data_IF_312704599291
#
_entry.id   IF_312704599291
#
_cell.length_a   1.000
_cell.length_b   1.000
_cell.length_c   1.000
_cell.angle_alpha   90.00
_cell.angle_beta   90.00
_cell.angle_gamma   90.00
#
_symmetry.space_group_name_H-M   'P 1'
#
loop_
_entity.id
_entity.type
_entity.pdbx_description
1 polymer ?
#
# COMPACT_ATOMS: atom_id res chain seq x y z
N UNK A 1 8.64 -15.00 -16.16
CA UNK A 1 7.20 -16.27 -16.29
C UNK A 1 6.30 -15.12 -17.30
N UNK A 2 5.76 -16.18 -18.08
CA UNK A 2 4.68 -15.58 -19.22
C UNK A 2 3.14 -16.09 -18.60
N UNK A 3 2.26 -14.92 -18.59
CA UNK A 3 1.05 -15.43 -18.24
C UNK A 3 0.25 -16.68 -18.48
N UNK A 4 0.60 -17.21 -19.36
CA UNK A 4 0.22 -18.67 -19.63
C UNK A 4 0.94 -19.84 -18.83
N UNK A 5 1.94 -19.31 -17.77
CA UNK A 5 2.82 -20.67 -16.96
C UNK A 5 1.87 -20.42 -15.62
N UNK A 6 1.29 -19.41 -14.90
CA UNK A 6 1.02 -18.99 -13.94
C UNK A 6 -0.13 -19.86 -13.51
N UNK A 7 -1.33 -20.68 -14.07
CA UNK A 7 -2.19 -21.30 -14.29
C UNK A 7 -1.57 -22.78 -13.99
N UNK A 8 -0.23 -23.22 -14.76
CA UNK A 8 0.49 -24.16 -14.48
C UNK A 8 1.40 -24.35 -13.38
N UNK A 9 1.96 -22.62 -12.52
CA UNK A 9 2.91 -23.22 -11.35
C UNK A 9 1.83 -23.07 -10.31
N UNK A 10 0.68 -22.33 -10.35
CA UNK A 10 -0.74 -22.63 -9.35
C UNK A 10 -0.91 -24.24 -8.89
N UNK A 11 -1.37 -24.69 -10.34
CA UNK A 11 -1.51 -26.20 -10.04
C UNK A 11 -0.68 -26.66 -9.53
N UNK A 12 0.54 -26.94 -10.01
CA UNK A 12 1.47 -27.63 -9.43
C UNK A 12 2.33 -27.80 -8.08
N UNK A 13 2.03 -26.45 -7.88
CA UNK A 13 1.67 -26.14 -6.33
C UNK A 13 1.68 -26.34 -5.87
N UNK A 14 0.08 -26.40 -5.60
CA UNK A 14 -1.56 -27.03 -4.82
C UNK A 14 -1.31 -28.64 -5.06
N UNK A 15 -0.50 -29.53 -6.10
CA UNK A 15 -0.75 -30.71 -6.34
C UNK A 15 0.48 -31.06 -5.37
N UNK A 16 1.83 -30.40 -5.18
CA UNK A 16 2.74 -31.32 -4.22
C UNK A 16 2.88 -30.12 -3.00
N UNK A 17 1.89 -29.66 -2.50
CA UNK A 17 1.58 -29.19 -1.18
C UNK A 17 2.63 -27.80 -0.75
N UNK A 18 3.18 -26.82 -1.77
CA UNK A 18 3.86 -26.28 -1.56
C UNK A 18 3.07 -24.75 -1.83
N UNK A 19 3.54 -23.85 -0.65
CA UNK A 19 2.72 -22.68 -0.28
C UNK A 19 3.14 -21.89 -1.44
N UNK A 20 2.76 -20.52 -2.10
CA UNK A 20 2.88 -19.71 -3.09
C UNK A 20 2.89 -18.72 -2.21
N UNK A 21 4.35 -17.70 -2.16
CA UNK A 21 4.29 -16.21 -2.35
C UNK A 21 4.35 -15.76 -3.69
N UNK A 22 3.53 -14.51 -3.78
CA UNK A 22 2.95 -14.09 -5.03
C UNK A 22 4.29 -12.26 -4.88
N UNK A 23 5.05 -12.65 -5.96
CA UNK A 23 5.61 -11.21 -5.75
C UNK A 23 5.41 -10.32 -7.22
N UNK A 24 5.81 -8.91 -6.86
CA UNK A 24 5.43 -7.69 -7.58
C UNK A 24 6.64 -6.98 -7.77
N UNK A 25 6.72 -6.08 -6.83
CA UNK A 25 8.10 -4.83 -6.58
C UNK A 25 8.54 -5.19 -5.74
N UNK A 26 8.47 -6.46 -4.48
CA UNK A 26 9.22 -6.92 -3.26
C UNK A 26 9.09 -6.01 -2.23
N UNK A 27 8.38 -4.65 -2.24
CA UNK A 27 8.13 -4.03 -1.07
C UNK A 27 7.15 -4.40 0.46
N UNK A 28 7.40 -5.73 0.32
CA UNK A 28 7.00 -6.18 1.74
C UNK A 28 7.52 -5.78 3.14
N UNK A 29 6.91 -4.91 3.88
CA UNK A 29 7.83 -4.78 4.65
C UNK A 29 8.41 -5.63 5.81
N UNK A 30 7.75 -6.41 5.70
CA UNK A 30 8.01 -8.00 6.95
C UNK A 30 8.65 -9.43 5.85
N UNK A 31 8.73 -8.99 4.91
CA UNK A 31 9.54 -9.41 3.83
C UNK A 31 8.46 -10.98 3.31
N UNK A 32 6.92 -10.99 2.95
CA UNK A 32 6.15 -11.80 3.51
C UNK A 32 6.09 -12.75 1.54
N UNK A 33 6.17 -11.45 0.93
CA UNK A 33 6.13 -11.58 -0.54
C UNK A 33 7.08 -12.59 -1.00
N UNK A 34 8.40 -13.22 -0.67
CA UNK A 34 9.88 -13.84 -0.63
C UNK A 34 10.20 -14.86 0.44
N UNK A 35 9.54 -14.93 1.74
CA UNK A 35 10.11 -15.30 2.89
C UNK A 35 8.89 -16.29 2.78
N UNK A 36 8.78 -17.61 3.40
CA UNK A 36 8.28 -18.33 4.43
C UNK A 36 8.64 -19.48 5.34
N UNK A 37 8.25 -19.37 6.24
CA UNK A 37 8.57 -20.77 7.54
C UNK A 37 7.88 -22.03 6.76
N UNK A 38 7.68 -22.35 5.89
CA UNK A 38 7.03 -23.83 5.05
C UNK A 38 7.68 -23.55 3.80
N UNK A 39 7.84 -25.10 2.99
CA UNK A 39 8.47 -25.18 1.71
C UNK A 39 7.61 -24.86 1.29
N UNK A 40 8.25 -23.86 0.07
CA UNK A 40 7.32 -22.56 -1.18
C UNK A 40 8.12 -22.50 -2.07
N UNK A 41 7.23 -21.83 -3.15
CA UNK A 41 7.79 -21.27 -4.64
C UNK A 41 7.14 -19.30 -4.44
N UNK A 42 7.93 -18.91 -4.71
CA UNK A 42 8.06 -17.70 -5.40
C UNK A 42 7.00 -17.52 -6.74
N UNK A 43 5.83 -17.07 -6.89
CA UNK A 43 5.39 -16.56 -7.92
C UNK A 43 5.86 -15.34 -8.88
N UNK A 44 7.14 -14.73 -9.17
CA UNK A 44 7.68 -13.92 -9.36
C UNK A 44 6.72 -12.86 -10.77
N UNK A 45 5.77 -11.77 -10.47
CA UNK A 45 5.17 -11.57 -11.49
C UNK A 45 6.01 -10.11 -12.48
N UNK A 46 7.39 -10.19 -12.32
CA UNK A 46 8.74 -8.93 -12.70
C UNK A 46 8.14 -9.28 -14.47
N UNK A 47 7.65 -10.01 -14.90
CA UNK A 47 7.61 -10.17 -16.40
C UNK A 47 6.31 -9.28 -17.11
N UNK A 48 5.55 -9.29 -16.18
CA UNK A 48 4.05 -8.84 -17.02
C UNK A 48 4.18 -7.47 -16.32
N UNK A 49 4.89 -6.43 -17.44
CA UNK A 49 4.62 -5.26 -17.71
C UNK A 49 4.45 -4.06 -18.33
N UNK A 50 3.02 -4.64 -18.91
CA UNK A 50 2.58 -4.26 -20.04
C UNK A 50 1.47 -2.80 -19.62
N UNK A 51 1.81 -1.65 -20.04
CA UNK A 51 0.91 -0.63 -19.66
C UNK A 51 0.22 -0.08 -20.85
N UNK A 52 -0.79 -0.08 -21.14
CA UNK A 52 -1.82 0.72 -21.93
C UNK A 52 -2.28 1.61 -21.67
N UNK A 53 -2.16 2.97 -21.85
CA UNK A 53 -2.95 4.23 -21.49
C UNK A 53 -4.09 4.66 -22.88
N UNK A 54 -5.58 4.74 -22.74
CA UNK A 54 -6.63 5.18 -23.21
C UNK A 54 -6.83 6.65 -22.63
N UNK A 55 -6.18 7.57 -23.47
CA UNK A 55 -6.52 8.82 -23.27
C UNK A 55 -7.88 9.44 -23.16
N UNK A 56 -8.71 9.18 -23.94
CA UNK A 56 -9.83 9.38 -24.42
C UNK A 56 -11.15 8.92 -23.54
N UNK A 57 -10.55 7.68 -22.94
CA UNK A 57 -11.62 7.00 -22.14
C UNK A 57 -10.82 7.31 -20.57
N UNK A 58 -9.33 7.81 -20.67
CA UNK A 58 -9.02 8.25 -19.51
C UNK A 58 -9.15 6.66 -18.64
N UNK A 59 -8.47 5.73 -18.96
CA UNK A 59 -8.05 4.76 -18.81
C UNK A 59 -6.66 4.36 -18.54
N UNK A 60 -6.32 3.03 -18.21
CA UNK A 60 -5.15 2.40 -18.05
C UNK A 60 -5.36 0.86 -17.78
N UNK A 61 -4.94 -0.03 -18.95
CA UNK A 61 -4.22 -1.36 -18.38
C UNK A 61 -2.89 -1.45 -18.06
N UNK A 62 -2.91 -1.68 -16.91
CA UNK A 62 -1.45 -1.95 -16.01
C UNK A 62 -1.62 -3.54 -15.40
N UNK A 63 -0.24 -4.24 -15.59
CA UNK A 63 0.05 -5.70 -15.51
C UNK A 63 0.81 -5.41 -14.72
N UNK A 64 0.51 -6.57 -13.16
CA UNK A 64 0.91 -6.62 -12.33
C UNK A 64 2.26 -6.39 -11.81
N UNK A 65 3.27 -6.86 -12.63
CA UNK A 65 4.81 -6.85 -12.47
C UNK A 65 5.23 -5.16 -12.69
N UNK A 66 4.41 -4.21 -13.32
CA UNK A 66 4.77 -3.15 -13.51
C UNK A 66 5.21 -2.47 -12.16
N UNK A 67 5.91 -1.42 -12.09
CA UNK A 67 6.12 -0.20 -11.20
C UNK A 67 5.20 0.99 -11.38
N UNK A 68 4.83 1.76 -9.89
CA UNK A 68 4.61 2.80 -10.31
C UNK A 68 5.06 3.89 -10.86
N UNK A 69 6.67 4.17 -11.05
CA UNK A 69 7.11 4.67 -11.91
C UNK A 69 6.84 4.49 -13.15
N UNK A 70 6.82 3.02 -13.56
CA UNK A 70 6.71 2.74 -15.01
C UNK A 70 5.04 3.67 -15.58
N UNK A 71 4.05 2.94 -14.57
CA UNK A 71 2.86 3.76 -14.78
C UNK A 71 2.99 5.42 -15.09
N UNK A 72 3.52 6.32 -14.02
CA UNK A 72 3.99 7.22 -13.91
C UNK A 72 4.42 7.81 -15.19
N UNK A 73 5.11 7.33 -15.88
CA UNK A 73 5.94 7.64 -17.21
C UNK A 73 5.52 7.46 -18.13
N UNK A 74 4.39 6.21 -18.45
CA UNK A 74 3.63 5.35 -19.52
C UNK A 74 2.88 6.75 -19.69
N UNK A 75 2.14 7.28 -18.37
CA UNK A 75 1.09 8.11 -18.07
C UNK A 75 1.49 9.62 -19.03
N UNK A 76 2.74 10.10 -18.34
CA UNK A 76 3.60 11.52 -18.87
C UNK A 76 3.84 11.50 -20.47
N UNK A 77 3.77 9.87 -20.65
CA UNK A 77 4.07 9.95 -22.61
C UNK A 77 3.25 10.32 -23.32
N UNK A 78 1.93 9.86 -22.74
CA UNK A 78 0.60 10.32 -23.32
C UNK A 78 0.14 11.01 -23.02
N UNK A 79 0.61 12.42 -22.27
CA UNK A 79 -0.22 13.61 -21.88
C UNK A 79 0.41 14.08 -20.75
N UNK A 80 0.41 15.35 -20.72
CA UNK A 80 0.46 16.12 -19.33
C UNK A 80 -0.38 16.58 -18.16
N UNK A 81 -1.87 16.50 -18.67
CA UNK A 81 -3.07 16.43 -17.96
C UNK A 81 -3.77 15.37 -17.51
N UNK A 82 -3.32 14.35 -17.26
CA UNK A 82 -3.15 13.12 -16.85
C UNK A 82 -2.85 12.59 -15.40
N UNK A 83 -3.09 11.71 -14.75
CA UNK A 83 -2.25 10.97 -13.61
C UNK A 83 -3.08 10.45 -12.77
N UNK A 84 -2.65 9.54 -11.73
CA UNK A 84 -3.08 8.50 -11.01
C UNK A 84 -3.13 8.91 -9.18
N UNK A 85 -3.37 8.24 -8.60
CA UNK A 85 -3.14 8.59 -7.28
C UNK A 85 -2.45 7.95 -6.56
N UNK A 86 -2.03 7.21 -6.80
CA UNK A 86 -0.49 5.78 -6.31
C UNK A 86 0.25 6.50 -5.47
N UNK A 87 1.17 5.90 -4.97
CA UNK A 87 2.46 6.20 -4.20
C UNK A 87 2.88 6.93 -4.63
N UNK A 88 4.60 7.49 -4.22
CA UNK A 88 5.47 8.04 -4.15
C UNK A 88 6.83 7.43 -4.52
N UNK A 89 6.81 6.14 -4.00
CA UNK A 89 8.13 5.60 -4.10
C UNK A 89 8.14 4.71 -5.93
N UNK A 90 8.71 5.10 -6.75
CA UNK A 90 8.73 4.56 -7.90
C UNK A 90 9.13 3.17 -8.36
N UNK A 91 9.95 2.59 -7.55
CA UNK A 91 9.81 0.87 -7.56
C UNK A 91 9.11 -0.16 -6.75
N UNK A 92 8.24 0.58 -6.50
CA UNK A 92 6.41 -0.07 -5.72
C UNK A 92 6.08 -0.58 -6.77
N UNK A 93 5.78 -2.01 -6.68
CA UNK A 93 5.21 -2.88 -7.45
C UNK A 93 3.58 -2.52 -7.41
N UNK A 94 3.01 -2.41 -8.79
CA UNK A 94 1.80 -1.85 -8.86
C UNK A 94 1.03 -3.58 -8.28
N UNK A 95 0.69 -4.85 -8.13
CA UNK A 95 0.02 -5.31 -7.53
C UNK A 95 -0.06 -5.83 -6.14
N UNK A 96 0.53 -5.20 -5.48
CA UNK A 96 0.67 -4.96 -3.54
C UNK A 96 0.00 -3.34 -3.17
N UNK A 97 -0.14 -2.57 -4.11
CA UNK A 97 0.13 -1.35 -4.23
C UNK A 97 -1.39 -0.75 -4.56
N UNK A 98 -2.18 -1.33 -5.49
CA UNK A 98 -3.12 -1.15 -6.32
C UNK A 98 -4.52 -1.36 -5.21
N UNK A 99 -5.37 -0.29 -5.06
CA UNK A 99 -6.98 -0.79 -4.70
C UNK A 99 -7.50 0.03 -5.72
N UNK A 100 -8.07 -0.80 -6.78
CA UNK A 100 -8.48 -0.59 -8.03
C UNK A 100 -9.94 -0.40 -8.26
N UNK A 101 -10.80 -0.08 -9.63
CA UNK A 101 -12.10 -0.30 -9.35
C UNK A 101 -12.61 -0.80 -11.07
N UNK A 102 -13.93 -1.80 -11.22
CA UNK A 102 -14.21 -2.51 -11.86
C UNK A 102 -15.16 -4.01 -12.15
N UNK A 103 -16.05 -4.71 -11.96
CA UNK A 103 -17.25 -5.46 -11.21
C UNK A 103 -16.90 -6.81 -11.95
N UNK A 104 -16.03 -7.32 -12.67
CA UNK A 104 -15.95 -8.41 -13.67
C UNK A 104 -15.50 -10.05 -13.03
N UNK A 105 -15.35 -9.48 -11.82
CA UNK A 105 -14.84 -11.33 -10.70
C UNK A 105 -15.92 -11.37 -9.72
N UNK A 106 -17.16 -10.33 -9.65
CA UNK A 106 -18.14 -10.67 -8.71
C UNK A 106 -18.08 -9.77 -7.97
N UNK A 107 -18.98 -9.10 -7.62
CA UNK A 107 -18.71 -7.70 -6.54
C UNK A 107 -18.00 -7.79 -5.31
N UNK A 108 -18.12 -9.31 -4.79
CA UNK A 108 -17.41 -9.50 -3.57
C UNK A 108 -15.90 -9.56 -3.64
N UNK A 109 -15.66 -10.30 -4.51
CA UNK A 109 -13.59 -10.19 -4.93
C UNK A 109 -13.41 -9.31 -5.45
N UNK A 110 -14.46 -8.81 -6.14
CA UNK A 110 -13.61 -7.35 -6.67
C UNK A 110 -13.73 -6.53 -5.19
N UNK A 111 -14.26 -6.26 -4.70
CA UNK A 111 -14.00 -5.43 -3.13
C UNK A 111 -12.97 -5.96 -2.19
N UNK A 112 -12.93 -7.44 -1.96
CA UNK A 112 -11.63 -7.92 -1.45
C UNK A 112 -10.58 -7.83 -1.73
N UNK A 113 -9.97 -7.20 -3.30
CA UNK A 113 -8.88 -7.31 -3.79
C UNK A 113 -8.50 -5.80 -4.16
N UNK A 114 -9.41 -5.15 -3.33
CA UNK A 114 -9.22 -3.21 -3.18
C UNK A 114 -8.77 -2.99 -2.23
N UNK A 115 -8.32 -3.34 -1.74
CA UNK A 115 -7.57 -3.79 -0.15
C UNK A 115 -6.13 -3.89 0.32
N UNK A 116 -5.65 -4.25 1.18
CA UNK A 116 -4.30 -4.38 1.92
C UNK A 116 -4.71 -6.06 1.98
N UNK A 117 -4.90 -6.59 1.12
CA UNK A 117 -5.07 -7.86 1.08
C UNK A 117 -5.07 -9.15 -0.57
N UNK A 118 -4.19 -8.15 -1.42
CA UNK A 118 -4.61 -9.45 -2.68
C UNK A 118 -3.92 -10.50 -2.39
N UNK A 119 -2.66 -10.32 -1.63
CA UNK A 119 -2.31 -11.76 -1.17
C UNK A 119 -3.16 -13.38 -0.66
N UNK A 120 -4.19 -12.83 -0.31
CA UNK A 120 -4.99 -13.43 0.90
C UNK A 120 -5.81 -13.98 -0.51
N UNK A 121 -6.16 -13.74 -1.50
CA UNK A 121 -7.25 -14.18 -2.46
C UNK A 121 -6.72 -14.53 -4.43
N UNK A 122 -5.83 -14.55 -4.48
CA UNK A 122 -4.84 -14.98 -5.33
C UNK A 122 -3.65 -14.16 -6.00
N UNK A 123 -3.44 -14.48 -7.57
CA UNK A 123 -2.56 -13.94 -8.13
C UNK A 123 -3.30 -12.67 -8.84
N UNK A 124 -3.09 -11.61 -8.51
CA UNK A 124 -3.73 -10.31 -9.68
C UNK A 124 -2.53 -9.99 -10.58
N UNK A 125 -3.58 -10.35 -11.73
CA UNK A 125 -1.95 -10.45 -13.02
C UNK A 125 -2.26 -9.13 -13.63
N UNK A 126 -3.43 -8.25 -13.64
CA UNK A 126 -3.53 -6.46 -14.27
C UNK A 126 -4.55 -6.25 -13.23
N UNK A 127 -4.73 -4.34 -13.51
CA UNK A 127 -5.42 -3.54 -13.43
C UNK A 127 -6.20 -3.09 -14.12
N UNK A 128 -7.40 -2.95 -14.45
CA UNK A 128 -7.73 -1.30 -14.92
C UNK A 128 -7.87 -0.31 -14.34
N UNK A 129 -7.49 0.58 -14.56
CA UNK A 129 -7.38 2.26 -13.52
C UNK A 129 -7.85 3.13 -14.26
N UNK A 130 -8.61 3.83 -13.31
CA UNK A 130 -9.19 5.05 -13.81
C UNK A 130 -7.88 6.29 -13.69
N UNK A 131 -7.91 7.20 -15.14
CA UNK A 131 -7.19 8.27 -14.24
C UNK A 131 -7.88 9.12 -14.09
N UNK A 132 -7.24 10.29 -13.20
CA UNK A 132 -7.84 11.48 -13.11
C UNK A 132 -6.94 12.89 -14.23
N UNK A 133 -7.58 13.49 -13.90
CA UNK A 133 -7.40 15.32 -14.39
C UNK A 133 -6.25 15.85 -13.34
N UNK A 134 -5.40 16.21 -13.67
CA UNK A 134 -4.31 16.91 -13.21
C UNK A 134 -3.89 18.35 -14.08
N UNK A 135 -3.80 19.79 -13.30
CA UNK A 135 -3.21 21.09 -14.04
C UNK A 135 -2.01 20.47 -14.79
N UNK A 136 -1.47 21.29 -15.69
CA UNK A 136 -0.29 21.00 -16.36
C UNK A 136 0.58 21.47 -15.29
N UNK A 137 0.77 22.23 -14.81
CA UNK A 137 1.48 23.30 -14.16
C UNK A 137 0.87 22.84 -12.53
N UNK A 138 1.48 21.85 -11.52
CA UNK A 138 1.79 22.00 -10.02
C UNK A 138 2.95 22.61 -9.69
N UNK A 139 2.27 23.31 -8.21
CA UNK A 139 3.51 23.95 -7.37
C UNK A 139 3.76 22.95 -6.10
N UNK A 140 5.50 22.95 -6.22
CA UNK A 140 6.00 22.07 -4.70
C UNK A 140 6.88 22.65 -4.23
N UNK A 141 6.69 22.81 -3.00
CA UNK A 141 7.55 23.31 -2.00
C UNK A 141 8.01 22.85 -0.80
N UNK A 142 9.09 22.76 0.31
CA UNK A 142 9.55 22.13 1.10
C UNK A 142 10.65 23.27 1.86
N UNK A 143 10.16 23.29 2.99
CA UNK A 143 10.47 23.64 3.85
C UNK A 143 11.15 23.38 5.08
N UNK A 144 12.44 23.41 5.46
CA UNK A 144 13.04 22.73 6.56
C UNK A 144 13.06 23.28 8.07
N UNK A 145 12.70 23.00 8.86
CA UNK A 145 12.62 23.90 10.20
C UNK A 145 13.30 22.63 11.11
N UNK A 146 14.26 23.17 11.87
CA UNK A 146 14.72 22.47 13.69
C UNK A 146 14.33 22.82 14.56
N UNK A 147 14.15 22.21 15.76
CA UNK A 147 13.27 21.87 16.65
C UNK A 147 13.98 23.64 17.83
N UNK A 148 15.07 24.47 17.28
CA UNK A 148 15.59 25.57 17.99
C UNK A 148 14.65 26.89 16.83
N UNK A 149 14.50 26.40 15.60
CA UNK A 149 13.50 27.26 14.65
C UNK A 149 11.80 27.14 15.05
N UNK A 150 11.45 26.75 16.50
CA UNK A 150 10.20 26.62 16.40
C UNK A 150 9.63 25.24 16.14
N UNK A 151 9.72 24.26 15.41
CA UNK A 151 9.00 23.34 14.81
C UNK A 151 7.83 22.75 15.65
N UNK A 152 8.20 22.67 16.64
CA UNK A 152 7.38 21.69 17.51
C UNK A 152 6.14 22.47 17.72
N UNK A 153 6.08 24.21 17.96
CA UNK A 153 5.25 24.83 17.74
C UNK A 153 4.41 25.06 16.21
N UNK A 154 5.00 24.81 15.11
CA UNK A 154 4.39 24.83 14.02
C UNK A 154 3.90 23.51 13.54
N UNK A 155 4.05 22.45 14.47
CA UNK A 155 3.75 21.11 14.26
C UNK A 155 2.73 21.28 15.16
N UNK A 156 2.26 21.90 16.49
CA UNK A 156 1.04 22.34 16.99
C UNK A 156 0.34 23.23 16.46
N UNK A 157 0.57 24.09 15.56
CA UNK A 157 -0.40 24.85 14.86
C UNK A 157 -1.12 24.53 13.50
N UNK A 158 -0.18 23.72 13.34
CA UNK A 158 -0.97 23.25 11.69
C UNK A 158 -2.57 22.40 11.82
N UNK A 159 -2.72 21.99 12.96
CA UNK A 159 -4.03 21.51 13.31
C UNK A 159 -5.34 22.42 12.60
N UNK A 160 -5.05 23.36 12.11
CA UNK A 160 -6.53 23.36 11.54
C UNK A 160 -7.01 25.02 10.23
N UNK A 161 -6.08 25.29 9.62
CA UNK A 161 -5.60 25.52 8.72
C UNK A 161 -5.01 25.32 7.49
N UNK A 162 -4.19 24.03 6.91
CA UNK A 162 -4.34 23.38 5.67
C UNK A 162 -5.43 23.00 5.24
N UNK A 163 -5.20 23.63 3.81
CA UNK A 163 -6.61 21.96 3.02
C UNK A 163 -5.63 21.42 2.02
N UNK A 164 -4.37 21.83 1.83
CA UNK A 164 -3.31 20.91 1.15
C UNK A 164 -2.03 21.27 0.98
N UNK A 165 -1.35 20.86 1.96
CA UNK A 165 0.16 20.99 1.54
C UNK A 165 0.85 19.99 0.88
N UNK A 166 0.99 19.92 -0.49
CA UNK A 166 2.20 18.62 -1.21
C UNK A 166 2.92 19.17 -0.82
N UNK A 167 4.39 18.99 0.84
CA UNK A 167 5.25 19.27 0.65
C UNK A 167 6.01 17.56 0.59
N UNK A 168 6.25 16.95 -0.77
CA UNK A 168 7.53 16.54 -0.79
C UNK A 168 8.52 17.07 -1.87
N UNK A 169 10.06 16.58 -0.92
CA UNK A 169 10.99 16.76 -2.13
C UNK A 169 10.85 15.41 -2.95
N UNK A 170 10.69 15.35 -4.34
CA UNK A 170 11.26 14.79 -5.11
C UNK A 170 12.81 14.95 -5.00
N UNK A 171 13.48 13.83 -5.31
CA UNK A 171 14.91 13.96 -5.77
C UNK A 171 15.38 13.94 -7.42
N UNK A 172 14.19 13.62 -8.00
CA UNK A 172 14.10 13.45 -9.58
C UNK A 172 13.32 14.49 -10.19
N UNK A 173 13.18 15.95 -9.61
CA UNK A 173 12.86 17.42 -9.48
C UNK A 173 13.62 18.12 -10.90
N UNK A 174 15.31 17.34 -10.67
CA UNK A 174 16.47 17.51 -11.74
C UNK A 174 16.74 16.87 -12.65
N UNK A 175 16.33 15.27 -12.46
CA UNK A 175 16.53 14.42 -13.41
C UNK A 175 15.40 13.98 -14.43
N UNK A 176 16.08 13.32 -15.59
CA UNK A 176 15.56 12.59 -16.48
C UNK A 176 13.90 12.00 -16.04
N UNK A 177 12.89 12.41 -16.81
CA UNK A 177 11.84 11.44 -16.44
C UNK A 177 12.34 9.19 -16.68
N UNK A 178 12.88 9.26 -16.95
CA UNK A 178 13.55 8.00 -17.26
C UNK A 178 14.08 7.38 -15.85
N UNK A 179 14.44 8.03 -14.80
CA UNK A 179 14.70 7.80 -13.72
C UNK A 179 13.80 6.94 -12.75
N UNK A 180 12.63 7.20 -13.63
CA UNK A 180 11.40 6.43 -13.24
C UNK A 180 11.13 5.15 -13.59
N UNK A 181 11.91 5.01 -15.13
CA UNK A 181 12.00 3.43 -15.26
C UNK A 181 12.75 2.31 -14.56
N UNK A 182 13.85 3.11 -13.36
CA UNK A 182 14.64 2.44 -13.06
C UNK A 182 13.93 1.23 -11.90
N UNK A 183 14.38 0.72 -11.71
CA UNK A 183 13.83 -0.52 -10.72
C UNK A 183 14.87 -0.74 -9.54
N UNK A 184 16.40 -0.55 -9.66
CA UNK A 184 16.76 -1.00 -8.84
C UNK A 184 16.33 0.77 -7.53
N UNK A 185 16.38 0.59 -6.51
CA UNK A 185 16.20 0.97 -5.63
C UNK A 185 17.55 1.78 -4.89
N UNK A 186 17.94 2.53 -5.20
CA UNK A 186 19.88 3.11 -4.94
C UNK A 186 19.19 3.32 -3.28
N UNK A 187 20.26 2.58 -2.47
CA UNK A 187 20.56 2.58 -0.92
C UNK A 187 19.43 1.75 -0.15
N UNK A 188 19.26 0.40 -0.86
CA UNK A 188 18.45 -0.55 0.32
C UNK A 188 19.00 -0.59 1.80
N UNK A 189 18.02 -0.44 2.77
CA UNK A 189 18.60 -0.76 4.15
C UNK A 189 17.92 -1.42 4.80
N UNK A 190 18.07 -2.13 5.77
CA UNK A 190 17.61 -3.05 6.63
C UNK A 190 16.41 -2.31 7.14
N UNK A 191 15.30 -1.93 7.52
CA UNK A 191 14.28 -0.93 8.64
C UNK A 191 13.21 -1.95 9.04
N UNK A 192 12.31 -1.18 9.88
CA UNK A 192 10.94 -1.89 10.47
C UNK A 192 10.12 -0.44 10.68
N UNK A 193 9.20 -0.78 9.83
CA UNK A 193 7.69 0.32 9.81
C UNK A 193 6.85 -0.28 10.81
N UNK A 194 6.38 0.96 11.54
CA UNK A 194 5.03 0.79 11.84
C UNK A 194 4.16 1.92 11.63
N UNK A 195 3.12 2.02 12.38
CA UNK A 195 1.53 3.27 11.88
C UNK A 195 0.79 3.12 12.71
N UNK A 196 0.60 4.34 12.71
CA UNK A 196 -0.78 4.36 13.56
C UNK A 196 -2.00 5.50 12.84
N UNK A 197 -3.06 5.87 13.14
CA UNK A 197 -4.18 6.69 13.31
C UNK A 197 -4.68 7.60 14.46
N UNK A 198 -4.10 9.02 14.18
CA UNK A 198 -4.69 9.67 14.99
C UNK A 198 -5.57 10.58 14.57
N UNK A 199 -6.44 10.44 15.53
CA UNK A 199 -8.01 11.05 15.75
C UNK A 199 -8.21 12.15 16.93
N UNK A 200 -7.20 12.65 17.94
CA UNK A 200 -6.88 13.77 18.32
C UNK A 200 -5.72 14.09 18.16
N UNK A 201 -5.62 15.49 18.09
CA UNK A 201 -4.40 15.99 17.46
C UNK A 201 -3.35 15.84 18.88
N UNK A 202 -2.26 15.11 18.74
CA UNK A 202 -0.98 15.04 19.75
C UNK A 202 -0.52 16.68 20.52
N UNK A 203 -1.04 16.77 21.89
CA UNK A 203 -0.19 17.88 22.50
C UNK A 203 0.77 17.80 22.45
N UNK A 204 1.31 19.98 22.77
CA UNK A 204 2.78 20.06 22.34
C UNK A 204 3.28 18.70 23.36
N UNK A 205 3.53 18.77 24.61
CA UNK A 205 3.95 17.72 25.55
C UNK A 205 3.94 16.37 24.90
N UNK A 206 3.00 16.13 24.20
CA UNK A 206 3.30 14.58 23.53
C UNK A 206 4.29 15.18 22.18
N UNK A 207 4.61 15.82 21.83
CA UNK A 207 5.41 15.76 20.57
C UNK A 207 6.85 15.79 21.20
N UNK A 208 7.11 16.70 22.53
CA UNK A 208 8.08 17.04 23.12
C UNK A 208 9.21 15.62 23.57
N UNK A 209 7.74 14.59 24.10
CA UNK A 209 7.98 13.25 24.38
C UNK A 209 8.79 12.44 23.05
N UNK A 210 7.88 12.61 22.54
CA UNK A 210 8.62 12.11 21.01
C UNK A 210 9.81 12.32 20.72
N UNK A 211 10.35 13.57 20.86
CA UNK A 211 11.62 14.12 20.34
C UNK A 211 12.59 13.57 21.28
N UNK A 212 12.22 13.46 22.84
CA UNK A 212 13.07 12.93 22.97
C UNK A 212 13.72 11.33 22.56
N UNK A 213 12.51 10.74 22.37
CA UNK A 213 13.15 9.42 21.77
C UNK A 213 13.64 8.88 20.47
N UNK A 214 13.60 10.61 19.73
CA UNK A 214 14.80 10.89 18.63
C UNK A 214 16.38 11.19 18.40
N UNK A 215 16.05 11.72 19.88
CA UNK A 215 17.77 12.40 20.36
C UNK A 215 18.07 10.60 21.02
N UNK A 216 17.66 9.57 21.18
CA UNK A 216 18.28 8.66 21.46
C UNK A 216 18.98 7.96 20.47
N UNK A 217 20.38 6.91 20.66
CA UNK A 217 21.29 6.71 19.96
C UNK A 217 21.16 6.06 18.98
N UNK A 218 20.27 4.85 19.33
CA UNK A 218 19.38 4.18 18.66
C UNK A 218 18.45 4.59 17.55
N UNK A 219 18.49 6.04 17.67
CA UNK A 219 17.34 6.21 16.69
C UNK A 219 18.05 7.26 15.77
N UNK A 220 19.08 7.17 15.18
CA UNK A 220 19.56 8.52 14.37
C UNK A 220 19.67 8.03 13.17
N UNK A 221 19.01 7.19 12.49
CA UNK A 221 18.69 6.96 11.54
C UNK A 221 16.95 6.89 11.48
N UNK A 222 16.10 7.33 12.60
CA UNK A 222 14.55 7.15 12.89
C UNK A 222 14.02 8.38 12.42
N UNK A 223 12.68 7.73 11.16
CA UNK A 223 11.85 8.55 10.29
C UNK A 223 10.57 8.57 10.75
N UNK A 224 9.95 9.92 11.84
CA UNK A 224 8.51 9.43 11.22
C UNK A 224 7.67 10.63 10.06
N UNK A 225 6.80 9.71 9.23
CA UNK A 225 6.10 10.64 8.30
C UNK A 225 4.71 10.81 8.82
N UNK A 226 3.97 12.11 8.82
CA UNK A 226 2.71 12.74 8.94
C UNK A 226 2.32 12.71 8.03
N UNK A 227 1.33 11.80 7.04
CA UNK A 227 0.41 12.10 5.81
C UNK A 227 -1.22 12.69 6.40
N UNK A 228 -1.58 14.07 6.20
CA UNK A 228 -2.66 14.42 6.31
C UNK A 228 -3.42 13.59 5.55
N UNK A 229 -4.73 13.38 6.22
CA UNK A 229 -5.80 12.65 6.10
C UNK A 229 -7.33 13.72 6.12
N UNK A 230 -8.67 13.49 5.34
CA UNK A 230 -9.19 14.38 5.06
C UNK A 230 -9.69 14.51 3.64
N UNK A 231 -10.56 15.71 3.20
CA UNK A 231 -11.02 15.76 1.55
C UNK A 231 -11.76 14.79 1.54
N UNK A 232 -11.66 14.52 0.06
CA UNK A 232 -11.96 13.16 -0.51
C UNK A 232 -12.00 12.16 0.58
N UNK A 233 -10.96 11.42 1.13
CA UNK A 233 -11.18 10.83 2.19
C UNK A 233 -12.37 10.52 3.78
N UNK A 234 -12.59 11.36 3.35
CA UNK A 234 -14.01 11.83 4.78
C UNK A 234 -14.88 11.82 3.70
N UNK A 235 -15.02 11.86 2.44
CA UNK A 235 -16.33 11.62 1.64
C UNK A 235 -16.49 10.03 1.59
N UNK A 236 -15.36 9.42 1.32
CA UNK A 236 -16.04 8.11 1.17
C UNK A 236 -15.84 7.04 2.72
N UNK A 237 -17.38 6.36 2.20
CA UNK A 237 -17.59 5.10 3.08
C UNK A 237 -16.69 4.35 3.61
N UNK A 238 -16.84 3.81 4.82
CA UNK A 238 -15.76 3.17 5.26
C UNK A 238 -15.43 1.51 4.49
N UNK A 239 -17.06 1.17 4.68
CA UNK A 239 -17.05 -0.09 3.63
C UNK A 239 -16.60 0.12 2.08
N UNK A 240 -16.77 1.04 1.79
CA UNK A 240 -16.67 0.93 0.12
C UNK A 240 -15.56 0.28 -0.36
N UNK A 241 -14.49 0.02 0.09
CA UNK A 241 -13.68 -0.93 0.01
C UNK A 241 -13.06 -1.53 1.36
N UNK A 242 -12.17 -2.37 1.04
CA UNK A 242 -12.09 -2.93 2.45
C UNK A 242 -10.78 -2.23 3.33
N UNK A 243 -9.92 -0.99 2.35
CA UNK A 243 -9.65 -0.40 3.87
C UNK A 243 -10.68 1.22 4.34
N UNK A 244 -10.86 1.28 5.66
CA UNK A 244 -11.81 1.62 6.60
C UNK A 244 -11.48 2.52 7.33
N UNK A 245 -10.45 3.55 6.77
CA UNK A 245 -9.72 4.27 7.63
C UNK A 245 -10.10 5.73 7.11
N UNK A 246 -11.54 6.14 6.67
CA UNK A 246 -11.60 7.17 6.39
C UNK A 246 -12.39 8.62 7.43
N UNK A 247 -13.35 8.96 7.46
CA UNK A 247 -14.16 10.05 8.20
C UNK A 247 -13.25 9.73 9.73
N UNK A 248 -13.55 10.64 10.48
CA UNK A 248 -12.86 10.45 11.97
C UNK A 248 -11.08 10.64 12.26
N UNK A 249 -10.53 10.53 11.15
CA UNK A 249 -8.90 10.31 10.88
C UNK A 249 -8.82 11.66 10.50
N UNK A 250 -7.90 12.39 11.45
CA UNK A 250 -7.41 14.17 11.44
C UNK A 250 -6.99 14.39 10.49
N UNK A 251 -7.01 15.37 10.35
CA UNK A 251 -6.21 16.63 9.36
C UNK A 251 -5.13 17.74 10.29
N UNK A 252 -4.23 17.78 10.50
CA UNK A 252 -3.27 17.03 9.55
C UNK A 252 -2.35 16.23 10.24
N UNK A 253 -2.88 15.99 11.41
CA UNK A 253 -2.18 14.36 12.05
C UNK A 253 -2.49 12.69 12.00
N UNK A 254 -1.50 12.07 11.42
CA UNK A 254 -1.33 10.79 10.96
C UNK A 254 -2.39 10.03 10.87
N UNK A 255 -2.74 9.53 9.46
CA UNK A 255 -2.57 7.99 9.61
C UNK A 255 -1.42 7.92 8.49
N UNK A 256 -0.45 6.88 8.63
CA UNK A 256 0.30 6.51 7.29
C UNK A 256 0.75 4.87 7.66
N UNK A 257 -0.07 4.74 6.27
CA UNK A 257 -0.05 3.03 5.69
C UNK A 257 -0.19 2.31 6.38
N UNK A 258 -1.08 1.67 6.32
CA UNK A 258 -1.56 -0.10 6.58
C UNK A 258 0.08 -1.18 6.34
N UNK A 259 0.78 -0.52 7.37
CA UNK A 259 2.05 -1.31 6.79
C UNK A 259 2.00 -2.70 7.76
N UNK A 260 2.47 -3.98 6.88
CA UNK A 260 2.15 -5.11 7.46
C UNK A 260 3.72 -4.98 9.01
N UNK A 261 2.62 -6.01 10.19
CA UNK A 261 3.41 -5.79 11.30
C UNK A 261 3.46 -7.36 11.85
N UNK A 262 4.03 -7.60 12.14
CA UNK A 262 3.80 -9.19 12.36
C UNK A 262 3.70 -9.30 14.29
N UNK A 263 4.27 -7.94 14.70
CA UNK A 263 4.22 -7.70 16.08
C UNK A 263 3.21 -7.42 16.74
N UNK A 264 1.79 -6.75 15.84
CA UNK A 264 0.18 -7.04 16.53
C UNK A 264 -0.23 -8.45 16.39
N UNK A 265 -0.21 -9.26 15.71
CA UNK A 265 -0.44 -10.70 15.66
C UNK A 265 -0.25 -11.75 14.56
N UNK A 266 0.32 -12.83 14.69
CA UNK A 266 0.52 -13.60 13.76
C UNK A 266 -0.27 -15.20 13.39
N UNK A 267 -0.82 -15.36 12.42
CA UNK A 267 -1.14 -16.72 12.03
C UNK A 267 -0.52 -18.10 12.25
N UNK A 268 -1.64 -19.23 12.72
CA UNK A 268 -0.84 -20.48 12.47
C UNK A 268 -0.96 -20.25 11.14
N UNK A 269 0.63 -21.81 10.78
CA UNK A 269 1.39 -22.31 9.42
C UNK A 269 -0.50 -22.78 9.02
N UNK A 270 -1.29 -21.94 7.87
CA UNK A 270 -1.92 -22.98 6.82
C UNK A 270 -3.50 -22.75 7.63
N UNK A 271 -3.55 -23.09 9.03
CA UNK A 271 -4.94 -23.54 9.34
C UNK A 271 -4.93 -22.57 11.00
N UNK A 272 -5.72 -21.64 10.98
CA UNK A 272 -5.65 -20.19 11.39
C UNK A 272 -7.10 -20.05 12.05
N UNK A 273 -7.54 -19.90 13.08
CA UNK A 273 -8.88 -19.52 13.71
C UNK A 273 -9.33 -17.98 13.55
N UNK A 274 -10.32 -17.87 12.79
CA UNK A 274 -10.87 -16.12 12.76
C UNK A 274 -10.70 -15.48 14.49
N UNK A 275 -11.20 -16.46 15.69
CA UNK A 275 -10.63 -15.27 16.72
C UNK A 275 -9.17 -14.61 16.98
N UNK A 276 -8.25 -15.94 16.21
CA UNK A 276 -6.72 -15.25 16.18
C UNK A 276 -6.62 -14.23 15.33
N UNK A 277 -6.83 -14.59 14.34
CA UNK A 277 -6.61 -13.56 12.84
C UNK A 277 -7.03 -12.50 13.39
N UNK A 278 -8.58 -12.33 14.27
CA UNK A 278 -9.62 -11.08 14.17
C UNK A 278 -8.26 -10.29 15.24
N UNK A 279 -7.51 -10.29 16.00
CA UNK A 279 -6.49 -9.93 16.91
C UNK A 279 -5.62 -8.70 15.92
N UNK A 280 -5.03 -9.17 15.12
CA UNK A 280 -4.76 -7.71 14.25
C UNK A 280 -5.74 -7.66 12.75
N UNK A 281 -6.18 -8.37 12.19
CA UNK A 281 -7.49 -8.07 11.24
C UNK A 281 -8.56 -6.95 11.59
N UNK A 282 -8.82 -7.02 12.82
CA UNK A 282 -9.63 -5.46 13.40
C UNK A 282 -9.04 -4.66 13.28
N UNK A 283 -7.50 -4.79 13.30
CA UNK A 283 -6.60 -3.52 13.36
C UNK A 283 -6.48 -2.70 11.75
N UNK A 284 -6.54 -3.93 11.22
CA UNK A 284 -6.04 -3.14 9.65
C UNK A 284 -7.70 -2.91 8.68
N UNK A 285 -8.50 -3.77 9.38
CA UNK A 285 -10.29 -3.36 7.99
C UNK A 285 -11.07 -3.16 9.20
N UNK A 286 -11.05 -2.92 10.46
CA UNK A 286 -12.47 -2.45 11.22
C UNK A 286 -12.94 -3.67 11.48
N UNK A 287 -14.71 -3.35 11.26
CA UNK A 287 -16.12 -4.17 10.64
C UNK A 287 -15.80 -4.46 9.75
N UNK A 288 -15.10 -4.07 8.27
CA UNK A 288 -14.68 -4.74 7.51
C UNK A 288 -14.15 -6.36 6.99
N UNK A 289 -13.57 -6.70 8.35
CA UNK A 289 -12.62 -7.52 8.24
C UNK A 289 -13.49 -9.05 8.40
N UNK A 290 -14.78 -9.21 8.96
CA UNK A 290 -15.76 -10.27 8.89
C UNK A 290 -16.32 -10.57 7.28
N UNK A 291 -16.64 -9.18 6.39
CA UNK A 291 -16.78 -9.67 4.99
C UNK A 291 -15.38 -10.17 4.19
N UNK A 292 -14.07 -9.64 4.34
CA UNK A 292 -13.08 -10.34 3.96
C UNK A 292 -12.98 -12.12 4.79
N UNK A 293 -13.37 -12.37 5.41
CA UNK A 293 -13.15 -13.95 6.00
C UNK A 293 -14.41 -14.61 5.24
N UNK A 294 -15.71 -14.23 5.04
CA UNK A 294 -16.84 -14.47 4.33
C UNK A 294 -16.50 -14.46 2.58
N UNK A 295 -15.94 -13.48 2.31
CA UNK A 295 -15.21 -13.52 0.98
C UNK A 295 -14.58 -14.91 0.70
N UNK A 296 -13.29 -14.79 1.75
CA UNK A 296 -12.03 -15.62 1.19
C UNK A 296 -12.39 -17.21 1.26
N UNK A 297 -13.73 -17.46 2.60
CA UNK A 297 -14.32 -18.21 2.64
C UNK A 297 -15.07 -19.35 1.27
N UNK A 298 -15.68 -18.46 0.54
CA UNK A 298 -16.42 -18.40 -0.48
C UNK A 298 -15.07 -18.72 -1.52
N UNK A 299 -14.09 -17.71 -2.46
CA UNK A 299 -13.31 -17.99 -3.27
C UNK A 299 -12.26 -18.90 -3.03
N UNK A 300 -11.41 -18.81 -2.29
CA UNK A 300 -10.59 -20.08 -1.71
C UNK A 300 -10.88 -20.63 -0.17
N UNK A 301 -12.00 -21.94 -0.35
CA UNK A 301 -12.15 -22.66 0.73
C UNK A 301 -11.55 -23.30 1.09
N UNK A 302 -10.51 -23.81 0.25
CA UNK A 302 -9.01 -24.79 0.84
C UNK A 302 -7.83 -24.13 1.40
N UNK A 303 -8.26 -22.60 1.49
CA UNK A 303 -7.20 -21.60 2.16
C UNK A 303 -5.62 -21.51 1.08
N UNK A 304 -5.74 -21.67 0.33
CA UNK A 304 -4.36 -21.66 -0.56
C UNK A 304 -3.18 -20.87 -0.87
N UNK A 305 -4.36 -19.83 -0.80
CA UNK A 305 -3.55 -18.70 -0.77
C UNK A 305 -3.41 -17.73 0.82
N UNK A 306 -2.32 -18.18 1.12
CA UNK A 306 -2.38 -18.04 2.61
C UNK A 306 -0.86 -17.23 3.14
N UNK A 307 -0.86 -16.95 4.45
CA UNK A 307 0.41 -15.73 4.96
C UNK A 307 0.21 -15.81 6.27
N UNK A 308 1.38 -15.04 6.92
CA UNK A 308 1.76 -14.78 8.33
C UNK A 308 0.32 -14.03 8.82
N UNK A 309 -0.28 -13.17 7.89
CA UNK A 309 -1.44 -12.36 8.31
C UNK A 309 -2.38 -12.64 7.30
N UNK A 310 -2.80 -13.35 6.45
CA UNK A 310 -3.70 -13.34 5.55
C UNK A 310 -5.04 -13.75 5.97
N UNK A 311 -5.86 -13.10 5.55
CA UNK A 311 -7.52 -13.25 5.70
C UNK A 311 -7.70 -14.78 5.88
N UNK A 312 -8.23 -15.50 7.06
CA UNK A 312 -8.89 -16.56 7.28
C UNK A 312 -9.53 -17.03 6.82
N UNK A 313 -9.89 -18.43 7.09
CA UNK A 313 -11.59 -18.87 6.91
C UNK A 313 -12.25 -18.55 8.23
N UNK A 314 -13.59 -19.09 7.69
CA UNK A 314 -14.87 -18.98 9.05
C UNK A 314 -14.67 -20.32 9.69
#
# INVERSE_FOLDING_TARGET
MHESQIRSVVYCARENGLQIRVRSGGHDDEGLSYTSEVPFVILDLINLQQIRVEVENKTAWVQAGSTIGELYYRIAENGQTLGFPAGVCPTVGVSGHFRGGGNSMGEDLFWAIRGDGGASFGAILAWKIQLVDVPEKVTLFSINRTLDQNATNIMAICRTKIRQIFARYDPYTKESRDVLLNRTQPNVRYFKAKSDYVQIPISKNGLEGIWKLFFEDEAEEAEMFLSPYGGRMHEISESTIPFPHRAGNLFPRAAYLNYRDLDIGVNDKGNTSHAKASIWGIKYFKNNFNRLVQVKTKVDPSNFFWNEQSIPLL
#
